data_IF_285732758323
#
_entry.id   IF_285732758323
#
_cell.length_a   1.000
_cell.length_b   1.000
_cell.length_c   1.000
_cell.angle_alpha   90.00
_cell.angle_beta   90.00
_cell.angle_gamma   90.00
#
_symmetry.space_group_name_H-M   'P 1'
#
loop_
_entity.id
_entity.type
_entity.pdbx_description
1 polymer ?
#
# COMPACT_ATOMS: atom_id res chain seq x y z
N UNK A 1 -13.69 -20.06 -19.57
CA UNK A 1 -14.00 -18.92 -20.38
C UNK A 1 -14.14 -17.85 -19.67
N UNK A 2 -13.21 -16.67 -19.26
CA UNK A 2 -13.05 -15.60 -18.28
C UNK A 2 -14.31 -14.70 -18.78
N UNK A 3 -14.92 -14.30 -17.88
CA UNK A 3 -16.77 -13.60 -17.61
C UNK A 3 -16.44 -12.50 -18.09
N UNK A 4 -15.85 -11.73 -19.02
CA UNK A 4 -15.70 -10.52 -19.14
C UNK A 4 -16.64 -9.54 -18.56
N UNK A 5 -16.44 -9.26 -17.72
CA UNK A 5 -17.15 -7.91 -17.24
C UNK A 5 -18.02 -6.81 -17.80
N UNK A 6 -19.15 -6.42 -17.29
CA UNK A 6 -19.74 -5.48 -18.40
C UNK A 6 -18.85 -4.14 -18.28
N UNK A 7 -18.68 -3.23 -19.19
CA UNK A 7 -18.03 -2.10 -19.57
C UNK A 7 -18.55 -1.09 -18.65
N UNK A 8 -20.17 -1.83 -18.68
CA UNK A 8 -21.04 -0.27 -17.49
C UNK A 8 -21.12 -0.57 -16.44
N UNK A 9 -20.63 -1.71 -15.93
CA UNK A 9 -20.41 -1.91 -14.83
C UNK A 9 -19.24 -1.38 -13.94
N UNK A 10 -17.83 -1.83 -14.92
CA UNK A 10 -16.60 -1.05 -14.35
C UNK A 10 -16.88 0.83 -14.60
N UNK A 11 -17.51 1.37 -15.45
CA UNK A 11 -17.90 2.45 -15.72
C UNK A 11 -18.25 3.21 -14.31
N UNK A 12 -19.80 2.49 -14.29
CA UNK A 12 -20.11 2.59 -13.30
C UNK A 12 -19.72 2.96 -11.64
N UNK A 13 -18.97 1.62 -11.20
CA UNK A 13 -18.04 1.46 -10.05
C UNK A 13 -17.26 2.77 -10.17
N UNK A 14 -16.27 3.22 -11.19
CA UNK A 14 -15.57 4.53 -11.45
C UNK A 14 -16.24 5.81 -10.90
N UNK A 15 -17.62 5.96 -12.22
CA UNK A 15 -17.97 7.14 -10.98
C UNK A 15 -18.10 7.34 -9.90
N UNK A 16 -18.32 6.64 -9.29
CA UNK A 16 -18.57 6.27 -7.47
C UNK A 16 -17.37 6.64 -6.51
N UNK A 17 -16.22 6.23 -7.70
CA UNK A 17 -14.82 6.05 -6.78
C UNK A 17 -14.45 7.67 -6.99
N UNK A 18 -14.84 8.14 -8.23
CA UNK A 18 -14.12 9.13 -8.62
C UNK A 18 -15.03 10.74 -7.72
N UNK A 19 -16.35 10.31 -7.43
CA UNK A 19 -17.15 10.87 -6.57
C UNK A 19 -16.67 10.94 -5.35
N UNK A 20 -16.11 9.79 -4.97
CA UNK A 20 -16.08 9.76 -3.49
C UNK A 20 -14.29 10.66 -3.27
N UNK A 21 -13.68 10.44 -4.06
CA UNK A 21 -12.15 11.52 -4.28
C UNK A 21 -12.33 12.64 -4.22
N UNK A 22 -13.51 13.00 -5.09
CA UNK A 22 -13.28 14.62 -4.90
C UNK A 22 -14.17 15.01 -3.59
N UNK A 23 -15.19 14.35 -3.01
CA UNK A 23 -16.00 14.41 -1.82
C UNK A 23 -14.39 14.70 -0.66
N UNK A 24 -14.21 13.56 -0.42
CA UNK A 24 -12.51 13.55 0.32
C UNK A 24 -11.99 14.86 0.41
N UNK A 25 -11.74 15.29 -0.42
CA UNK A 25 -10.79 16.44 -1.21
C UNK A 25 -11.53 18.03 -0.15
N UNK A 26 -12.85 17.45 -0.40
CA UNK A 26 -13.97 18.96 0.52
C UNK A 26 -14.44 19.00 1.87
N UNK A 27 -14.69 17.24 2.06
CA UNK A 27 -15.22 16.93 3.60
C UNK A 27 -14.39 16.11 4.34
N UNK A 28 -14.24 16.20 5.70
CA UNK A 28 -13.87 15.02 6.36
C UNK A 28 -14.40 13.76 6.15
N UNK A 29 -14.05 12.33 6.26
CA UNK A 29 -14.74 11.26 5.61
C UNK A 29 -15.43 11.12 6.70
N UNK A 30 -15.91 11.26 7.77
CA UNK A 30 -16.87 10.95 8.74
C UNK A 30 -18.18 12.16 8.52
N UNK A 31 -18.02 12.86 8.11
CA UNK A 31 -19.10 14.12 7.77
C UNK A 31 -19.27 13.45 5.91
N UNK A 32 -18.98 12.53 4.93
CA UNK A 32 -19.45 12.16 3.70
C UNK A 32 -20.54 10.72 4.24
N UNK A 33 -21.62 10.91 3.23
CA UNK A 33 -22.64 10.27 3.08
C UNK A 33 -22.69 9.35 1.80
N UNK A 34 -23.52 8.32 2.27
CA UNK A 34 -23.74 7.71 0.87
C UNK A 34 -24.54 8.35 -0.01
N UNK A 35 -25.22 9.53 0.14
CA UNK A 35 -26.43 10.85 -0.44
C UNK A 35 -24.90 11.35 -1.25
N UNK A 36 -24.80 12.06 -0.68
CA UNK A 36 -23.87 13.01 -1.13
C UNK A 36 -22.56 12.63 -2.38
N UNK A 37 -22.68 11.35 -2.06
CA UNK A 37 -21.61 9.80 -2.83
C UNK A 37 -22.36 9.77 -3.99
N UNK A 38 -23.49 9.38 -3.98
CA UNK A 38 -24.54 9.23 -4.83
C UNK A 38 -24.84 10.06 -5.70
N UNK A 39 -25.39 11.34 -5.22
CA UNK A 39 -25.81 12.81 -5.76
C UNK A 39 -24.46 13.21 -6.73
N UNK A 40 -23.21 13.30 -6.78
CA UNK A 40 -22.02 13.76 -7.31
C UNK A 40 -21.82 12.73 -8.40
N UNK A 41 -21.28 11.10 -7.92
CA UNK A 41 -22.08 10.51 -9.21
C UNK A 41 -23.01 10.82 -10.25
N UNK A 42 -23.96 11.32 -9.79
CA UNK A 42 -25.02 11.08 -10.61
C UNK A 42 -25.48 9.53 -10.75
N UNK A 43 -25.84 8.47 -9.52
CA UNK A 43 -26.54 7.33 -9.41
C UNK A 43 -27.45 7.41 -8.60
N UNK A 44 -28.16 6.30 -8.69
CA UNK A 44 -29.72 6.05 -7.21
C UNK A 44 -28.40 5.38 -6.44
N UNK A 45 -28.90 5.39 -4.74
CA UNK A 45 -28.18 4.55 -3.79
C UNK A 45 -28.01 2.88 -4.08
N UNK A 46 -29.60 2.33 -4.31
CA UNK A 46 -29.71 0.53 -4.51
C UNK A 46 -28.07 0.54 -5.85
N UNK A 47 -27.61 1.26 -7.30
CA UNK A 47 -26.41 1.13 -7.52
C UNK A 47 -25.46 1.33 -6.74
N UNK A 48 -25.46 2.21 -5.97
CA UNK A 48 -24.10 2.25 -5.05
C UNK A 48 -24.31 0.98 -4.66
N UNK A 49 -24.86 0.20 -3.53
CA UNK A 49 -24.82 -0.69 -2.86
C UNK A 49 -24.93 -2.04 -3.97
N UNK A 50 -24.73 -1.83 -4.82
CA UNK A 50 -24.49 -3.13 -6.19
C UNK A 50 -23.16 -3.24 -6.53
N UNK A 51 -22.27 -2.07 -5.90
CA UNK A 51 -21.07 -1.83 -5.75
C UNK A 51 -20.23 -2.00 -4.89
N UNK A 52 -20.73 -1.36 -3.57
CA UNK A 52 -20.20 -0.91 -2.44
C UNK A 52 -20.55 -1.65 -1.30
N UNK A 53 -20.44 -2.48 -0.30
CA UNK A 53 -20.89 -2.47 1.05
C UNK A 53 -21.10 -1.48 1.70
N UNK A 54 -20.73 -0.76 2.12
CA UNK A 54 -20.53 0.76 2.61
C UNK A 54 -19.29 1.93 2.00
N UNK A 55 -19.49 3.02 2.98
CA UNK A 55 -18.11 4.06 2.36
C UNK A 55 -16.72 3.24 3.12
N UNK A 56 -16.90 2.63 3.27
CA UNK A 56 -15.81 2.39 4.00
C UNK A 56 -14.91 1.08 3.31
N UNK A 57 -16.06 0.14 2.95
CA UNK A 57 -16.00 -0.69 1.80
C UNK A 57 -15.27 -0.13 0.47
N UNK A 58 -16.01 1.16 0.13
CA UNK A 58 -15.66 2.29 -0.84
C UNK A 58 -14.37 2.78 -0.57
N UNK A 59 -13.72 3.04 0.50
CA UNK A 59 -12.54 3.92 0.90
C UNK A 59 -11.44 2.72 0.79
N UNK A 60 -11.60 1.32 0.84
CA UNK A 60 -10.90 0.52 0.66
C UNK A 60 -10.56 0.00 -0.53
N UNK A 61 -11.73 0.41 -1.73
CA UNK A 61 -11.14 -0.18 -2.82
C UNK A 61 -10.81 1.38 -3.76
N UNK A 62 -11.07 2.40 -2.92
CA UNK A 62 -10.89 3.39 -3.78
C UNK A 62 -9.06 3.45 -3.35
N UNK A 63 -8.31 3.12 -2.63
CA UNK A 63 -7.05 3.35 -1.66
C UNK A 63 -6.50 2.39 -2.33
N UNK A 64 -7.03 0.91 -2.83
CA UNK A 64 -6.01 -0.11 -3.13
C UNK A 64 -6.39 0.05 -5.19
N UNK A 65 -7.27 0.08 -5.66
CA UNK A 65 -7.56 0.02 -7.00
C UNK A 65 -6.76 1.22 -7.70
N UNK A 66 -6.99 2.52 -6.76
CA UNK A 66 -7.15 3.95 -7.76
C UNK A 66 -5.49 4.64 -6.88
N UNK A 67 -5.35 4.94 -5.88
CA UNK A 67 -4.72 5.91 -4.84
C UNK A 67 -3.16 5.07 -4.82
N UNK A 68 -3.17 4.05 -4.49
CA UNK A 68 -2.19 3.15 -4.19
C UNK A 68 -1.26 2.33 -5.73
N UNK A 69 -2.32 2.68 -6.63
CA UNK A 69 -2.07 1.77 -7.68
C UNK A 69 -0.87 2.23 -8.47
N UNK A 70 -0.32 2.94 -8.03
CA UNK A 70 1.27 3.50 -8.76
C UNK A 70 3.01 2.93 -8.15
N UNK A 71 1.95 2.49 -6.42
CA UNK A 71 2.95 1.55 -5.70
C UNK A 71 3.17 0.24 -6.10
N UNK A 72 1.78 -0.50 -6.17
CA UNK A 72 1.32 -1.45 -6.48
C UNK A 72 2.43 -1.92 -7.92
N UNK A 73 2.15 -0.76 -8.78
CA UNK A 73 2.63 -0.68 -10.02
C UNK A 73 4.05 -1.23 -10.30
N UNK A 74 4.80 -0.33 -9.16
CA UNK A 74 6.52 0.02 -9.01
C UNK A 74 6.69 -1.75 -8.25
N UNK A 75 6.28 -1.85 -6.98
CA UNK A 75 6.14 -3.17 -6.57
C UNK A 75 5.93 -4.63 -7.75
N UNK A 76 5.15 -4.36 -8.39
CA UNK A 76 5.10 -5.69 -9.33
C UNK A 76 6.09 -5.47 -10.81
N UNK A 77 6.85 -4.63 -10.50
CA UNK A 77 7.94 -4.86 -11.56
C UNK A 77 9.21 -5.79 -11.18
N UNK A 78 9.19 -6.06 -9.97
CA UNK A 78 9.92 -6.31 -9.01
C UNK A 78 9.72 -8.29 -9.16
N UNK A 79 10.84 -9.21 -8.73
CA UNK A 79 10.32 -10.50 -8.53
C UNK A 79 10.79 -11.48 -7.63
N UNK A 80 12.02 -10.33 -6.63
CA UNK A 80 13.06 -10.99 -5.80
C UNK A 80 12.91 -9.95 -4.77
N UNK A 81 12.91 -10.47 -3.25
CA UNK A 81 13.87 -9.35 -2.38
C UNK A 81 15.19 -9.33 -2.21
N UNK A 82 15.57 -8.32 -2.57
CA UNK A 82 16.95 -7.30 -2.50
C UNK A 82 17.02 -6.13 -1.88
N UNK A 83 18.47 -5.46 -1.63
CA UNK A 83 18.61 -4.08 -1.33
C UNK A 83 18.22 -3.05 -1.89
N UNK A 84 17.77 -3.06 -3.22
CA UNK A 84 17.49 -2.21 -4.24
C UNK A 84 15.69 -2.08 -4.46
N UNK A 85 15.45 -3.52 -4.05
CA UNK A 85 13.69 -3.92 -4.11
C UNK A 85 13.11 -2.79 -2.70
N UNK A 86 13.71 -3.52 -1.87
CA UNK A 86 13.45 -2.30 -0.01
C UNK A 86 13.64 -1.00 -0.44
N UNK A 87 14.74 -0.49 -1.29
CA UNK A 87 14.72 1.03 -1.26
C UNK A 87 13.96 1.32 -2.04
N UNK A 88 13.08 0.51 -3.67
CA UNK A 88 12.18 1.07 -4.31
C UNK A 88 11.03 1.09 -3.91
N UNK A 89 10.67 0.15 -3.09
CA UNK A 89 9.61 -0.14 -2.09
C UNK A 89 9.08 1.23 -0.88
N UNK A 90 10.30 1.39 -0.25
CA UNK A 90 10.26 2.61 0.49
C UNK A 90 9.78 4.03 0.17
N UNK A 91 10.72 4.38 -1.01
CA UNK A 91 10.50 5.37 -1.64
C UNK A 91 8.75 5.24 -2.39
N UNK A 92 8.91 4.63 -2.77
CA UNK A 92 7.32 4.52 -3.46
C UNK A 92 6.07 4.83 -2.13
N UNK A 93 5.87 4.25 -1.42
CA UNK A 93 5.40 4.35 0.36
C UNK A 93 5.44 6.10 0.34
N UNK A 94 6.83 6.50 0.34
CA UNK A 94 6.98 7.48 1.01
C UNK A 94 6.49 8.80 0.19
N UNK A 95 6.58 8.48 -1.44
CA UNK A 95 5.68 8.98 -2.27
C UNK A 95 4.68 9.21 -2.24
N UNK A 96 3.88 8.19 -1.96
CA UNK A 96 2.26 8.16 -1.89
C UNK A 96 2.13 9.22 -0.75
N UNK A 97 2.55 8.61 0.35
CA UNK A 97 1.99 9.05 1.57
C UNK A 97 2.14 10.26 1.64
N UNK A 98 3.12 11.11 1.16
CA UNK A 98 3.42 12.68 0.42
C UNK A 98 2.55 13.35 -0.30
N UNK A 99 1.94 12.63 -0.99
CA UNK A 99 0.93 12.66 -2.51
C UNK A 99 -0.64 13.05 -1.60
N UNK A 100 -0.53 12.04 -1.04
CA UNK A 100 -2.29 11.79 -0.39
C UNK A 100 -1.95 12.95 0.74
N UNK A 101 -1.32 13.39 1.85
CA UNK A 101 -1.13 14.17 2.83
C UNK A 101 -1.10 15.47 2.13
N UNK A 102 -0.74 16.13 0.83
CA UNK A 102 -0.33 17.09 0.20
C UNK A 102 -2.26 17.48 -0.34
N UNK A 103 -2.75 16.72 -0.98
CA UNK A 103 -4.01 16.82 -1.23
C UNK A 103 -5.33 16.41 -0.41
N UNK A 104 -5.20 15.61 0.45
CA UNK A 104 -6.21 15.54 1.27
C UNK A 104 -6.01 15.65 2.78
N UNK A 105 -5.06 17.18 3.14
CA UNK A 105 -4.67 17.37 4.75
C UNK A 105 -5.55 16.70 5.62
N UNK A 106 -6.66 17.00 5.47
CA UNK A 106 -7.97 17.10 6.64
C UNK A 106 -8.17 15.50 6.67
N UNK A 107 -8.36 14.76 5.11
CA UNK A 107 -8.77 13.34 5.49
C UNK A 107 -7.48 12.12 5.25
N UNK A 108 -6.65 12.91 5.47
CA UNK A 108 -5.28 11.84 5.25
C UNK A 108 -5.14 11.35 6.86
N UNK A 109 -5.50 11.87 8.02
CA UNK A 109 -5.32 11.33 9.13
C UNK A 109 -6.61 9.99 9.54
N UNK A 110 -7.36 10.51 9.09
CA UNK A 110 -8.65 9.33 9.31
C UNK A 110 -8.35 8.16 8.16
N UNK A 111 -7.61 8.85 7.27
CA UNK A 111 -7.26 7.16 6.45
C UNK A 111 -6.06 6.59 6.46
N UNK A 112 -5.23 7.00 7.21
CA UNK A 112 -4.02 6.64 7.93
C UNK A 112 -4.23 5.27 8.41
N UNK A 113 -5.03 4.94 9.25
CA UNK A 113 -5.34 3.24 9.47
C UNK A 113 -5.24 2.37 8.18
N UNK A 114 -6.63 2.71 7.50
CA UNK A 114 -6.61 1.50 6.58
C UNK A 114 -5.23 1.87 5.19
N UNK A 115 -5.30 3.00 5.34
CA UNK A 115 -4.07 3.13 4.18
C UNK A 115 -2.94 2.07 4.62
N UNK A 116 -2.64 1.98 5.79
CA UNK A 116 -1.54 1.29 6.95
C UNK A 116 -2.13 -0.15 6.77
N UNK A 117 -3.21 -0.60 6.76
CA UNK A 117 -3.94 -2.26 6.85
C UNK A 117 -3.28 -2.38 5.20
N UNK A 118 -3.71 -1.53 4.47
CA UNK A 118 -3.79 -1.93 2.49
C UNK A 118 -1.94 -2.32 2.49
N UNK A 119 -1.23 -1.25 3.02
CA UNK A 119 0.11 -1.59 2.66
C UNK A 119 0.64 -2.68 2.60
N UNK A 120 0.13 -3.27 4.45
CA UNK A 120 0.55 -4.23 4.95
C UNK A 120 0.44 -5.33 4.51
N UNK A 121 -0.70 -5.20 4.12
CA UNK A 121 -1.46 -7.08 3.16
C UNK A 121 -0.98 -7.00 1.95
N UNK A 122 -1.19 -5.50 1.09
CA UNK A 122 -0.38 -5.80 -0.70
C UNK A 122 1.03 -6.42 -0.22
N UNK A 123 1.62 -5.25 0.11
CA UNK A 123 3.09 -6.20 0.06
C UNK A 123 3.59 -7.46 1.20
N UNK A 124 2.74 -7.91 2.12
CA UNK A 124 2.73 -9.34 2.41
C UNK A 124 3.03 -10.17 1.31
N UNK A 125 1.84 -9.94 0.56
CA UNK A 125 1.34 -10.98 -0.47
C UNK A 125 2.31 -11.04 -1.51
N UNK A 126 2.71 -9.82 -2.26
CA UNK A 126 4.39 -9.74 -3.06
C UNK A 126 5.40 -10.25 -2.02
N UNK A 127 5.62 -10.14 -1.15
CA UNK A 127 7.15 -10.81 -0.43
C UNK A 127 6.44 -12.42 -0.79
N UNK A 128 5.71 -12.51 0.07
CA UNK A 128 5.08 -14.08 0.25
C UNK A 128 5.41 -14.82 -0.71
N UNK A 129 5.19 -14.15 -2.08
CA UNK A 129 4.98 -14.66 -3.35
C UNK A 129 6.50 -15.17 -3.77
N UNK A 130 7.79 -13.51 -3.71
CA UNK A 130 8.82 -13.91 -4.20
C UNK A 130 9.70 -14.74 -3.20
N UNK A 131 9.28 -14.51 -1.88
CA UNK A 131 10.45 -15.25 -1.00
C UNK A 131 10.12 -17.19 -1.17
N UNK A 132 9.03 -17.11 -1.75
CA UNK A 132 8.65 -19.15 -2.07
C UNK A 132 9.21 -18.91 -3.16
N UNK A 133 9.40 -18.23 -4.13
CA UNK A 133 10.44 -18.53 -5.37
C UNK A 133 11.39 -18.32 -4.99
N UNK A 134 11.99 -17.86 -4.04
CA UNK A 134 13.59 -16.90 -3.65
C UNK A 134 14.23 -18.59 -2.93
N UNK A 135 13.32 -19.07 -1.69
CA UNK A 135 13.95 -19.86 -1.42
C UNK A 135 12.88 -20.94 -1.20
N UNK A 136 12.58 -22.14 -1.81
CA UNK A 136 11.39 -22.70 -2.78
C UNK A 136 11.51 -24.10 -1.49
N UNK A 137 12.40 -24.24 -0.51
CA UNK A 137 13.14 -25.18 -0.12
C UNK A 137 12.65 -24.96 1.85
N UNK A 138 12.37 -23.48 2.05
CA UNK A 138 12.24 -23.29 3.13
C UNK A 138 11.12 -23.62 3.70
N UNK A 139 11.41 -23.54 5.49
CA UNK A 139 9.37 -23.81 5.80
C UNK A 139 8.79 -22.52 5.53
N UNK A 140 7.28 -23.29 4.80
CA UNK A 140 6.52 -22.42 4.57
C UNK A 140 6.17 -21.20 5.75
N UNK A 141 5.78 -21.36 7.11
CA UNK A 141 5.38 -20.74 8.19
C UNK A 141 7.11 -19.36 8.62
N UNK A 142 7.76 -19.80 7.95
CA UNK A 142 9.37 -19.40 8.44
C UNK A 142 9.07 -17.77 6.84
N UNK A 143 8.79 -18.17 5.65
CA UNK A 143 8.83 -17.49 4.77
C UNK A 143 7.61 -16.55 4.95
N UNK A 144 6.36 -17.07 5.31
CA UNK A 144 5.24 -16.02 5.44
C UNK A 144 5.83 -15.06 7.10
N UNK A 145 5.95 -15.45 7.76
CA UNK A 145 5.97 -14.42 9.05
C UNK A 145 7.07 -13.50 8.45
N UNK A 146 8.38 -14.04 7.56
CA UNK A 146 9.32 -13.22 7.10
C UNK A 146 9.07 -12.13 6.31
N UNK A 147 7.75 -12.63 4.97
CA UNK A 147 6.84 -11.28 4.51
C UNK A 147 6.11 -10.35 5.71
N UNK A 148 5.60 -11.15 6.10
CA UNK A 148 4.37 -10.31 7.41
C UNK A 148 5.57 -9.24 8.31
N UNK A 149 6.89 -9.61 8.66
CA UNK A 149 7.91 -8.66 9.36
C UNK A 149 7.69 -7.58 8.69
N UNK A 150 8.39 -7.88 7.22
CA UNK A 150 9.28 -6.81 6.08
C UNK A 150 8.24 -5.87 5.85
N UNK A 151 6.99 -6.22 5.23
CA UNK A 151 5.91 -5.36 5.29
C UNK A 151 5.77 -4.28 6.36
N UNK A 152 5.46 -4.86 7.73
CA UNK A 152 5.56 -4.17 8.31
C UNK A 152 6.84 -3.17 8.90
N UNK A 153 7.62 -3.71 8.35
CA UNK A 153 8.99 -2.91 9.22
C UNK A 153 9.21 -2.07 8.30
N UNK A 154 9.16 -1.97 6.82
CA UNK A 154 9.13 -0.92 5.51
C UNK A 154 8.20 -0.19 6.01
N UNK A 155 6.71 -0.15 6.18
CA UNK A 155 5.89 0.96 6.26
C UNK A 155 6.31 1.63 7.68
N UNK A 156 6.88 0.97 8.52
CA UNK A 156 7.24 1.68 10.10
C UNK A 156 8.22 3.00 9.63
N UNK A 157 9.55 1.93 8.65
CA UNK A 157 10.52 2.82 8.53
C UNK A 157 9.83 4.08 7.87
N UNK A 158 8.93 4.10 6.75
CA UNK A 158 8.28 4.61 5.70
C UNK A 158 7.76 5.68 6.95
N UNK A 159 7.00 5.49 7.98
CA UNK A 159 6.27 6.93 8.66
C UNK A 159 7.63 7.54 9.88
N UNK A 160 8.13 6.56 10.09
CA UNK A 160 9.44 6.47 10.71
C UNK A 160 9.79 8.05 10.31
N UNK A 161 10.38 8.01 9.16
CA UNK A 161 11.09 9.40 8.42
C UNK A 161 10.27 10.35 7.81
N UNK A 162 8.73 9.91 7.81
CA UNK A 162 8.13 11.19 7.55
C UNK A 162 7.73 12.14 8.22
N UNK A 163 7.75 11.65 9.97
CA UNK A 163 7.59 11.85 11.15
C UNK A 163 8.42 12.83 11.82
N UNK A 164 9.79 12.62 11.37
CA UNK A 164 11.22 13.12 11.34
C UNK A 164 11.90 13.65 10.40
N UNK A 165 12.03 13.53 9.06
CA UNK A 165 12.37 14.22 8.30
C UNK A 165 13.75 14.51 8.50
N UNK A 166 14.68 13.55 8.82
CA UNK A 166 15.96 14.05 9.37
C UNK A 166 16.95 14.14 8.22
N UNK A 167 16.78 13.24 6.89
CA UNK A 167 17.65 13.08 5.92
C UNK A 167 16.93 13.64 4.67
N UNK A 168 17.32 13.31 3.66
CA UNK A 168 16.69 12.49 2.02
C UNK A 168 16.07 11.03 2.44
N UNK A 169 15.14 10.87 1.82
CA UNK A 169 14.64 9.68 1.93
C UNK A 169 15.82 8.37 1.50
N UNK A 170 16.20 8.27 0.49
CA UNK A 170 16.88 7.56 -0.56
C UNK A 170 18.53 7.46 0.77
N UNK A 171 18.88 8.76 1.74
CA UNK A 171 20.02 8.09 2.14
C UNK A 171 19.29 7.72 3.75
N UNK A 172 18.39 7.74 3.88
CA UNK A 172 17.61 7.25 5.34
C UNK A 172 17.55 5.57 5.20
N UNK A 173 16.89 4.96 4.26
CA UNK A 173 17.12 3.83 3.77
C UNK A 173 17.84 3.15 3.85
N UNK A 174 19.27 3.66 3.12
CA UNK A 174 20.36 3.16 3.34
C UNK A 174 21.35 3.23 4.45
N UNK A 175 21.04 4.26 5.22
CA UNK A 175 21.59 4.07 6.57
C UNK A 175 20.65 3.08 7.21
N UNK A 176 19.53 2.92 7.32
CA UNK A 176 19.04 1.79 8.03
C UNK A 176 19.23 0.39 7.91
N UNK A 177 19.55 0.27 6.23
CA UNK A 177 20.55 -1.14 5.89
C UNK A 177 21.30 -1.41 6.17
N UNK A 178 22.39 0.02 6.48
CA UNK A 178 23.82 -0.81 6.13
C UNK A 178 23.85 -0.89 8.17
N UNK A 179 22.67 0.07 9.13
CA UNK A 179 23.08 -0.48 10.34
C UNK A 179 22.19 -1.65 10.54
N UNK A 180 21.07 -2.22 9.94
CA UNK A 180 20.70 -3.51 9.92
C UNK A 180 21.76 -4.72 9.70
N UNK A 181 22.33 -4.58 8.68
CA UNK A 181 23.30 -5.49 8.35
C UNK A 181 24.45 -5.68 9.36
N UNK A 182 24.95 -4.40 9.79
CA UNK A 182 26.06 -4.35 10.61
C UNK A 182 25.76 -4.87 12.34
N UNK A 183 24.92 -4.55 12.44
CA UNK A 183 24.58 -5.27 13.56
C UNK A 183 23.60 -6.45 13.72
N UNK A 184 22.83 -7.09 12.97
CA UNK A 184 22.38 -8.18 13.03
C UNK A 184 23.11 -9.06 12.84
N UNK A 185 24.65 -8.87 12.13
CA UNK A 185 25.36 -9.71 11.47
C UNK A 185 24.71 -10.85 10.50
N UNK A 186 23.83 -10.66 9.94
CA UNK A 186 23.55 -11.23 8.61
C UNK A 186 24.16 -11.51 7.41
N UNK A 187 25.47 -10.99 7.48
CA UNK A 187 26.55 -11.17 6.45
C UNK A 187 27.88 -12.26 7.44
N UNK A 188 27.72 -12.88 8.60
CA UNK A 188 28.95 -13.82 9.07
C UNK A 188 28.46 -15.58 8.75
N UNK A 189 28.44 -15.74 7.56
CA UNK A 189 28.68 -16.94 7.25
C UNK A 189 29.34 -16.57 5.97
N UNK A 190 30.67 -16.90 6.51
CA UNK A 190 32.06 -17.18 5.46
C UNK A 190 33.47 -16.94 6.37
N UNK A 191 33.61 -17.49 7.30
CA UNK A 191 34.97 -17.75 8.03
C UNK A 191 34.68 -19.17 7.60
N UNK A 192 35.47 -19.25 6.52
CA UNK A 192 36.49 -20.56 5.65
C UNK A 192 37.09 -21.32 7.46
N UNK A 193 36.20 -22.47 7.83
CA UNK A 193 37.58 -23.21 7.89
C UNK A 193 38.04 -24.19 7.36
N UNK A 194 39.77 -23.36 7.00
CA UNK A 194 40.63 -24.10 7.11
C UNK A 194 42.00 -23.99 8.03
#
# INVERSE_FOLDING_TARGET
MEKQIDPRILRTRKLIMDAFIELSMKKEFKDITIKDITTAATVNRATFYSHFIDKYDLLEKVLSESVMREVIQEVSTHEIINEGTIEAIFLSIIKFQTSISNQCRRSYEAFTPQIETIFKKELQDFFSEWAQKQWPNQNKTEVEAFAVMLSWALYGAAMHWMKNQTTQPEDYVKQLMDFIKNRINIDKENVNLI
#
